data_IF_639976014497
#
_entry.id   IF_639976014497
#
_cell.length_a   1.000
_cell.length_b   1.000
_cell.length_c   1.000
_cell.angle_alpha   90.00
_cell.angle_beta   90.00
_cell.angle_gamma   90.00
#
_symmetry.space_group_name_H-M   'P 1'
#
loop_
_entity.id
_entity.type
_entity.pdbx_description
1 polymer ?
#
# COMPACT_ATOMS: atom_id res chain seq x y z
N UNK A 1 -12.97 47.52 65.05
CA UNK A 1 -11.23 46.44 65.89
C UNK A 1 -11.13 45.21 64.52
N UNK A 2 -9.76 45.34 64.27
CA UNK A 2 -8.91 44.74 63.31
C UNK A 2 -8.82 43.49 63.54
N UNK A 3 -9.31 42.78 62.38
CA UNK A 3 -8.47 41.32 62.07
C UNK A 3 -7.80 41.28 60.49
N UNK A 4 -6.39 41.59 60.56
CA UNK A 4 -6.05 41.24 59.63
C UNK A 4 -6.18 39.24 59.47
N UNK A 5 -5.64 39.14 58.36
CA UNK A 5 -4.99 37.53 57.77
C UNK A 5 -4.55 37.82 56.47
N UNK A 6 -2.90 37.88 56.80
CA UNK A 6 -2.29 36.70 55.59
C UNK A 6 -2.66 36.45 54.21
N UNK A 7 -1.40 37.27 53.16
CA UNK A 7 -1.31 37.03 52.06
C UNK A 7 -0.21 35.82 52.21
N UNK A 8 -0.45 34.73 51.30
CA UNK A 8 0.25 33.76 50.75
C UNK A 8 1.27 33.95 49.66
N UNK A 9 2.46 33.51 49.30
CA UNK A 9 2.87 34.25 47.65
C UNK A 9 3.00 32.92 47.04
N UNK A 10 2.61 33.12 45.97
CA UNK A 10 2.29 32.33 44.57
C UNK A 10 3.40 31.88 44.15
N UNK A 11 4.07 30.71 43.99
CA UNK A 11 4.91 30.43 43.22
C UNK A 11 5.23 30.28 42.31
N UNK A 12 5.62 31.54 41.47
CA UNK A 12 6.53 31.21 39.91
C UNK A 12 6.89 30.81 39.47
N UNK A 13 6.28 29.11 39.05
CA UNK A 13 7.13 28.25 38.20
C UNK A 13 7.40 28.62 37.22
N UNK A 14 8.64 28.94 36.86
CA UNK A 14 9.31 29.41 35.64
C UNK A 14 8.72 28.08 34.65
N UNK A 15 7.89 29.06 33.24
CA UNK A 15 7.97 28.63 31.88
C UNK A 15 9.07 28.16 31.06
N UNK A 16 9.87 27.26 32.04
CA UNK A 16 10.98 26.90 30.57
C UNK A 16 10.60 26.44 29.78
N UNK A 17 10.22 27.51 28.95
CA UNK A 17 10.11 27.58 27.51
C UNK A 17 11.50 26.86 26.86
N UNK A 18 11.47 25.37 26.99
CA UNK A 18 12.66 24.60 25.99
C UNK A 18 12.09 25.35 24.38
N UNK A 19 12.73 26.05 23.63
CA UNK A 19 12.97 26.13 22.33
C UNK A 19 13.92 24.90 21.59
N UNK A 20 12.72 24.17 21.58
CA UNK A 20 13.40 23.12 20.85
C UNK A 20 13.58 23.50 19.50
N UNK A 21 15.18 24.12 18.89
CA UNK A 21 15.59 24.22 17.41
C UNK A 21 14.83 23.68 16.69
N UNK A 22 13.84 24.62 15.29
CA UNK A 22 13.66 23.93 14.03
C UNK A 22 14.41 22.67 13.49
N UNK A 23 16.06 23.66 13.80
CA UNK A 23 16.93 22.61 12.94
C UNK A 23 17.51 21.26 13.29
N UNK A 24 17.05 20.63 14.31
CA UNK A 24 17.25 19.08 14.56
C UNK A 24 15.91 18.36 14.24
N UNK A 25 15.13 18.20 13.83
CA UNK A 25 14.27 17.86 13.39
C UNK A 25 14.36 17.53 11.89
N UNK A 26 14.98 18.51 11.06
CA UNK A 26 15.10 18.12 9.90
C UNK A 26 16.27 17.53 9.37
N UNK A 27 17.33 17.00 10.35
CA UNK A 27 18.38 15.76 10.45
C UNK A 27 18.37 14.52 10.67
N UNK A 28 16.64 14.61 11.53
CA UNK A 28 16.08 12.96 11.42
C UNK A 28 15.18 12.53 10.44
N UNK A 29 14.33 14.05 9.96
CA UNK A 29 13.88 13.01 8.39
C UNK A 29 15.12 12.78 7.45
N UNK A 30 16.17 13.28 7.04
CA UNK A 30 16.97 13.12 6.14
C UNK A 30 17.81 11.29 6.22
N UNK A 31 17.78 11.13 7.57
CA UNK A 31 18.82 10.06 8.18
C UNK A 31 17.28 8.94 7.62
N UNK A 32 16.19 9.16 8.20
CA UNK A 32 15.07 8.00 8.19
C UNK A 32 14.49 7.79 6.71
N UNK A 33 14.76 9.04 5.42
CA UNK A 33 14.72 8.85 4.30
C UNK A 33 15.67 8.07 3.63
N UNK A 34 16.66 7.69 3.71
CA UNK A 34 17.79 6.98 3.33
C UNK A 34 17.64 5.42 3.64
N UNK A 35 17.22 5.40 5.06
CA UNK A 35 17.89 3.75 5.42
C UNK A 35 16.18 3.40 4.86
N UNK A 36 15.03 4.10 4.30
CA UNK A 36 14.30 3.01 3.98
C UNK A 36 14.26 3.08 2.29
N UNK A 37 15.24 3.66 1.90
CA UNK A 37 15.39 3.53 0.46
C UNK A 37 16.54 2.67 0.41
N UNK A 38 17.13 1.91 0.90
CA UNK A 38 18.18 0.98 0.94
C UNK A 38 17.38 -0.39 0.66
N UNK A 39 16.78 -0.81 1.05
CA UNK A 39 15.82 -1.81 1.51
C UNK A 39 15.30 -2.12 0.09
N UNK A 40 14.91 -1.29 -0.62
CA UNK A 40 14.11 -1.30 -2.00
C UNK A 40 15.58 -1.55 -2.86
N UNK A 41 16.47 -0.81 -3.17
CA UNK A 41 17.57 -1.20 -3.60
C UNK A 41 18.53 -2.64 -3.84
N UNK A 42 18.47 -2.75 -2.25
CA UNK A 42 18.88 -4.09 -2.29
C UNK A 42 17.96 -5.00 -2.93
N UNK A 43 16.50 -5.27 -2.29
CA UNK A 43 15.80 -6.02 -3.14
C UNK A 43 16.08 -5.74 -5.15
N UNK A 44 16.25 -5.06 -5.53
CA UNK A 44 16.45 -4.77 -6.94
C UNK A 44 17.69 -5.33 -7.31
N UNK A 45 18.77 -5.04 -6.56
CA UNK A 45 20.19 -5.63 -6.78
C UNK A 45 20.11 -6.94 -6.93
N UNK A 46 19.19 -7.59 -6.19
CA UNK A 46 19.37 -9.44 -5.76
C UNK A 46 18.38 -9.74 -7.00
N UNK A 47 17.34 -8.95 -7.15
CA UNK A 47 16.60 -9.51 -8.50
C UNK A 47 17.11 -9.82 -9.84
N UNK A 48 17.63 -8.49 -9.71
CA UNK A 48 18.76 -8.43 -10.74
C UNK A 48 19.65 -9.12 -10.87
N UNK A 49 20.45 -9.16 -10.05
CA UNK A 49 21.59 -10.52 -9.56
C UNK A 49 21.22 -12.20 -10.24
N UNK A 50 19.87 -12.68 -9.59
CA UNK A 50 19.02 -13.37 -10.40
C UNK A 50 18.42 -14.06 -11.50
N UNK A 51 17.90 -12.45 -11.69
CA UNK A 51 17.50 -13.00 -13.19
C UNK A 51 18.81 -12.73 -14.86
N UNK A 52 20.07 -12.12 -14.35
CA UNK A 52 21.57 -12.74 -14.94
C UNK A 52 21.89 -13.60 -14.58
N UNK A 53 21.70 -14.62 -13.59
CA UNK A 53 21.96 -16.20 -13.41
C UNK A 53 21.19 -16.98 -13.83
N UNK A 54 19.74 -16.75 -14.13
CA UNK A 54 19.32 -16.99 -15.11
C UNK A 54 18.62 -17.24 -16.16
N UNK A 55 19.39 -16.33 -16.85
CA UNK A 55 19.48 -15.72 -18.23
C UNK A 55 20.91 -16.94 -18.53
N UNK A 56 21.58 -16.78 -17.80
CA UNK A 56 22.68 -17.38 -18.01
C UNK A 56 22.30 -19.39 -18.10
N UNK A 57 21.74 -19.64 -17.01
CA UNK A 57 21.02 -20.99 -16.82
C UNK A 57 20.51 -21.14 -18.12
N UNK A 58 19.21 -20.52 -18.53
CA UNK A 58 18.62 -20.21 -19.35
C UNK A 58 19.36 -20.73 -21.07
N UNK A 59 20.07 -20.11 -21.05
CA UNK A 59 21.07 -20.16 -22.52
C UNK A 59 22.08 -21.49 -22.42
N UNK A 60 23.09 -21.84 -21.11
CA UNK A 60 23.10 -23.20 -21.23
C UNK A 60 22.09 -24.33 -21.18
N UNK A 61 21.01 -24.51 -20.89
CA UNK A 61 20.35 -25.42 -20.88
C UNK A 61 19.76 -25.69 -22.12
N UNK A 62 19.08 -24.14 -23.35
CA UNK A 62 19.07 -24.66 -24.50
C UNK A 62 20.38 -24.67 -25.25
N UNK A 63 22.02 -25.12 -24.67
CA UNK A 63 23.32 -25.23 -25.72
C UNK A 63 22.79 -27.25 -25.33
N UNK A 64 22.35 -27.36 -24.21
CA UNK A 64 22.87 -28.68 -23.57
C UNK A 64 21.54 -29.90 -24.41
N UNK A 65 20.16 -29.62 -24.34
CA UNK A 65 19.70 -30.70 -24.15
C UNK A 65 18.39 -30.05 -25.43
N UNK A 66 18.14 -28.72 -25.04
CA UNK A 66 16.78 -27.98 -25.93
C UNK A 66 17.14 -27.30 -26.85
N UNK A 67 17.95 -27.49 -27.73
CA UNK A 67 18.45 -26.52 -29.08
C UNK A 67 17.28 -26.86 -29.62
N UNK A 68 16.79 -28.17 -30.24
CA UNK A 68 15.36 -28.42 -31.35
C UNK A 68 13.94 -28.45 -30.50
N UNK A 69 13.94 -28.47 -29.03
CA UNK A 69 12.83 -28.53 -28.63
C UNK A 69 12.49 -27.11 -28.28
N UNK A 70 11.16 -26.56 -29.08
CA UNK A 70 10.76 -24.77 -29.31
C UNK A 70 9.87 -24.80 -27.76
N UNK A 71 9.30 -26.03 -27.40
CA UNK A 71 8.06 -26.11 -26.68
C UNK A 71 8.63 -25.38 -25.25
N UNK A 72 9.97 -25.52 -24.65
CA UNK A 72 10.18 -25.54 -23.16
C UNK A 72 10.64 -23.43 -23.57
N UNK A 73 10.62 -23.19 -24.44
CA UNK A 73 10.88 -21.48 -24.57
C UNK A 73 9.55 -20.99 -24.47
N UNK A 74 8.28 -21.79 -25.69
CA UNK A 74 6.83 -20.97 -25.76
C UNK A 74 6.19 -21.45 -23.86
N UNK A 75 6.56 -22.26 -23.43
CA UNK A 75 6.16 -22.51 -21.91
C UNK A 75 6.61 -21.34 -20.74
N UNK A 76 7.64 -21.73 -20.94
CA UNK A 76 8.32 -20.40 -19.96
C UNK A 76 7.92 -18.81 -20.42
N UNK A 77 7.34 -18.65 -21.37
CA UNK A 77 6.42 -17.14 -22.18
C UNK A 77 5.86 -17.56 -21.56
N UNK A 78 4.72 -18.20 -21.79
CA UNK A 78 3.33 -18.33 -21.10
C UNK A 78 3.19 -18.28 -20.08
N UNK A 79 4.21 -18.91 -19.47
CA UNK A 79 4.33 -18.97 -18.01
C UNK A 79 4.64 -17.56 -17.13
N UNK A 80 5.64 -16.73 -18.30
CA UNK A 80 5.70 -15.32 -17.62
C UNK A 80 4.54 -14.46 -17.40
N UNK A 81 3.87 -14.04 -18.76
CA UNK A 81 2.53 -13.98 -18.95
C UNK A 81 2.14 -14.25 -17.72
N UNK A 82 1.43 -15.26 -17.84
CA UNK A 82 0.79 -16.09 -16.29
C UNK A 82 0.63 -15.49 -15.27
N UNK A 83 1.81 -15.16 -14.66
CA UNK A 83 2.58 -14.58 -13.58
C UNK A 83 2.58 -13.36 -13.43
N UNK A 84 2.92 -12.35 -14.51
CA UNK A 84 3.04 -10.80 -14.74
C UNK A 84 1.23 -9.98 -14.67
N UNK A 85 0.57 -11.08 -15.32
CA UNK A 85 -1.11 -10.89 -15.50
C UNK A 85 -1.67 -11.36 -14.19
N UNK A 86 -1.20 -12.51 -13.66
CA UNK A 86 -2.66 -13.27 -12.77
C UNK A 86 -1.93 -13.37 -11.22
N UNK A 87 -0.10 -13.14 -11.04
CA UNK A 87 0.06 -13.06 -9.66
C UNK A 87 0.71 -12.07 -8.92
N UNK A 88 1.26 -11.26 -10.12
CA UNK A 88 1.96 -10.37 -9.81
C UNK A 88 1.25 -9.16 -9.03
N UNK A 89 1.67 -8.20 -8.51
CA UNK A 89 1.26 -7.31 -7.23
C UNK A 89 -0.24 -7.26 -6.76
N UNK A 90 -0.31 -9.13 -6.20
CA UNK A 90 -1.56 -9.77 -5.83
C UNK A 90 -0.90 -8.90 -4.01
N UNK A 91 -1.81 -8.50 -3.17
CA UNK A 91 -1.75 -8.11 -2.12
C UNK A 91 -1.40 -9.25 -0.83
N UNK A 92 -1.66 -10.98 -1.56
CA UNK A 92 -1.30 -12.14 -0.80
C UNK A 92 0.43 -12.35 -0.54
N UNK A 93 1.13 -11.07 -1.55
CA UNK A 93 2.55 -11.33 -1.01
C UNK A 93 2.96 -10.76 -0.23
N UNK A 94 2.24 -9.66 0.31
CA UNK A 94 2.20 -8.54 2.21
C UNK A 94 2.74 -9.35 2.77
N UNK A 95 1.67 -10.65 3.04
CA UNK A 95 2.06 -11.84 3.88
C UNK A 95 3.04 -12.47 4.17
N UNK A 96 3.67 -12.77 2.98
CA UNK A 96 4.82 -13.37 2.67
C UNK A 96 6.36 -12.95 2.69
N UNK A 97 6.09 -11.46 2.20
CA UNK A 97 7.19 -10.80 2.47
C UNK A 97 6.99 -9.59 3.52
N UNK A 98 7.49 -9.49 5.05
CA UNK A 98 6.67 -8.44 5.55
C UNK A 98 7.29 -7.01 6.25
N UNK A 99 8.16 -6.77 4.95
CA UNK A 99 8.78 -5.52 4.24
C UNK A 99 8.47 -4.67 3.39
N UNK A 100 8.96 -3.48 3.34
CA UNK A 100 8.30 -2.21 2.86
C UNK A 100 9.15 -2.62 1.41
N UNK A 101 9.89 -3.56 1.34
CA UNK A 101 10.35 -4.00 -0.19
C UNK A 101 9.42 -4.88 -1.10
N UNK A 102 8.55 -5.63 -0.46
CA UNK A 102 7.82 -6.49 -0.82
C UNK A 102 7.42 -6.66 -2.11
N UNK A 103 6.93 -5.26 -2.84
CA UNK A 103 6.87 -4.51 -4.20
C UNK A 103 8.01 -5.06 -4.70
N UNK A 104 9.34 -5.31 -4.59
CA UNK A 104 10.28 -6.14 -5.39
C UNK A 104 10.43 -7.47 -5.05
N UNK A 105 10.29 -8.04 -3.80
CA UNK A 105 10.27 -9.44 -3.38
C UNK A 105 9.28 -10.19 -4.36
N UNK A 106 8.45 -9.60 -4.73
CA UNK A 106 6.98 -10.31 -4.93
C UNK A 106 7.14 -10.15 -6.68
N UNK A 107 8.03 -9.26 -7.05
CA UNK A 107 8.14 -9.50 -8.80
C UNK A 107 9.11 -10.56 -9.18
N UNK A 108 8.78 -11.46 -9.52
CA UNK A 108 9.84 -12.63 -10.63
C UNK A 108 9.63 -12.64 -11.80
N UNK A 109 8.62 -11.66 -12.05
CA UNK A 109 8.87 -11.61 -13.93
C UNK A 109 10.41 -11.46 -14.01
N UNK A 110 11.10 -10.41 -13.77
CA UNK A 110 12.10 -10.11 -14.52
C UNK A 110 13.28 -11.28 -14.59
N UNK A 111 13.37 -12.45 -13.31
CA UNK A 111 13.39 -13.30 -13.56
C UNK A 111 13.37 -14.85 -14.54
N UNK A 112 12.02 -15.06 -14.74
CA UNK A 112 11.83 -15.87 -15.95
C UNK A 112 11.72 -14.95 -17.48
N UNK A 113 11.78 -14.03 -17.13
CA UNK A 113 12.14 -13.41 -18.82
C UNK A 113 13.50 -13.32 -19.08
N UNK A 114 14.44 -13.00 -17.89
CA UNK A 114 15.48 -13.30 -17.85
C UNK A 114 16.02 -14.88 -18.49
N UNK A 115 15.53 -15.80 -17.65
CA UNK A 115 15.73 -17.36 -18.15
C UNK A 115 14.85 -17.29 -19.62
N UNK A 116 14.03 -17.05 -19.63
CA UNK A 116 13.48 -17.19 -21.49
C UNK A 116 14.36 -16.37 -22.22
N UNK A 117 14.75 -14.98 -21.98
CA UNK A 117 15.98 -14.83 -22.76
C UNK A 117 17.23 -15.31 -22.91
N UNK A 118 17.55 -16.11 -22.27
CA UNK A 118 18.80 -17.25 -22.13
C UNK A 118 18.19 -17.92 -23.43
N UNK A 119 17.26 -18.74 -23.13
CA UNK A 119 17.05 -20.17 -24.15
C UNK A 119 16.50 -19.05 -25.60
N UNK A 120 16.34 -18.17 -25.76
CA UNK A 120 15.89 -18.03 -27.16
C UNK A 120 17.23 -17.40 -27.73
N UNK A 121 18.67 -16.69 -27.35
CA UNK A 121 19.78 -17.00 -27.95
C UNK A 121 19.92 -18.32 -28.75
N UNK A 122 19.77 -19.41 -28.67
CA UNK A 122 19.91 -20.89 -29.09
C UNK A 122 18.77 -21.96 -29.86
N UNK A 123 17.76 -21.41 -29.36
CA UNK A 123 16.84 -22.09 -29.52
C UNK A 123 16.39 -22.26 -31.24
N UNK A 124 16.25 -23.31 -32.22
CA UNK A 124 16.42 -23.64 -33.53
C UNK A 124 15.23 -23.18 -34.20
N UNK A 125 14.30 -22.94 -33.20
CA UNK A 125 12.80 -22.39 -34.37
C UNK A 125 12.91 -21.11 -34.74
N UNK A 126 13.77 -20.55 -34.14
CA UNK A 126 14.26 -18.65 -34.47
C UNK A 126 15.23 -18.87 -35.45
N UNK A 127 15.03 -17.83 -36.28
CA UNK A 127 15.99 -17.47 -37.18
C UNK A 127 17.49 -17.07 -36.72
N UNK A 128 18.54 -17.22 -36.78
CA UNK A 128 19.64 -16.24 -36.12
C UNK A 128 19.83 -14.98 -35.92
N UNK A 129 19.55 -13.84 -36.79
CA UNK A 129 19.04 -13.14 -36.48
C UNK A 129 17.65 -11.99 -35.35
N UNK A 130 17.07 -13.08 -35.03
CA UNK A 130 15.80 -13.13 -34.39
C UNK A 130 15.96 -13.43 -33.36
N UNK A 131 17.01 -14.72 -33.07
CA UNK A 131 17.78 -14.98 -31.73
C UNK A 131 17.91 -13.90 -30.57
N UNK A 132 18.56 -13.08 -31.26
CA UNK A 132 19.16 -11.74 -30.59
C UNK A 132 18.39 -10.59 -30.35
N UNK A 133 17.55 -10.33 -31.25
CA UNK A 133 16.37 -9.32 -31.47
C UNK A 133 15.31 -10.16 -30.26
N UNK A 134 14.98 -11.30 -30.46
CA UNK A 134 13.71 -11.88 -29.19
C UNK A 134 14.50 -11.66 -27.97
N UNK A 135 15.94 -11.93 -27.70
CA UNK A 135 16.41 -12.11 -26.38
C UNK A 135 16.83 -10.37 -26.16
N UNK A 136 17.17 -9.81 -26.88
CA UNK A 136 17.34 -8.44 -26.21
C UNK A 136 16.30 -7.85 -25.67
N UNK A 137 15.02 -7.73 -26.18
CA UNK A 137 13.57 -7.48 -26.34
C UNK A 137 13.22 -8.32 -24.93
N UNK A 138 13.57 -9.64 -24.62
CA UNK A 138 12.63 -9.88 -23.36
C UNK A 138 13.96 -9.13 -22.18
N UNK A 139 15.12 -9.33 -22.56
CA UNK A 139 15.74 -8.34 -21.40
C UNK A 139 15.49 -7.05 -21.23
N UNK A 140 15.44 -6.63 -21.95
CA UNK A 140 14.79 -4.91 -21.70
C UNK A 140 13.57 -5.30 -21.37
N UNK A 141 12.55 -5.69 -21.65
CA UNK A 141 11.23 -5.92 -20.97
C UNK A 141 11.59 -5.93 -19.44
N UNK A 142 12.35 -7.15 -18.85
CA UNK A 142 12.60 -7.54 -17.72
C UNK A 142 13.28 -6.83 -16.69
N UNK A 143 13.72 -5.92 -17.39
CA UNK A 143 14.57 -4.34 -16.47
C UNK A 143 13.43 -3.65 -16.62
N UNK A 144 12.67 -2.99 -17.51
CA UNK A 144 11.55 -2.37 -17.55
C UNK A 144 10.81 -3.11 -16.15
N UNK A 145 10.26 -4.05 -16.13
CA UNK A 145 9.45 -4.82 -14.86
C UNK A 145 9.85 -4.84 -13.47
N UNK A 146 11.43 -4.57 -13.70
CA UNK A 146 12.02 -4.85 -12.37
C UNK A 146 12.30 -3.13 -11.91
N UNK A 147 12.33 -1.98 -12.37
CA UNK A 147 12.88 -0.57 -12.01
C UNK A 147 11.28 -0.16 -12.55
N UNK A 148 10.11 -0.32 -13.16
CA UNK A 148 9.42 0.79 -13.31
C UNK A 148 8.59 0.70 -11.92
N UNK A 149 8.33 0.01 -11.24
CA UNK A 149 7.58 0.38 -10.22
C UNK A 149 8.33 1.45 -8.99
N UNK A 150 9.39 1.58 -9.20
CA UNK A 150 10.14 2.52 -8.55
C UNK A 150 10.32 3.94 -9.38
N UNK A 151 10.45 3.94 -10.62
CA UNK A 151 10.40 4.88 -11.53
C UNK A 151 9.29 5.47 -12.21
N UNK A 152 8.12 4.97 -11.86
CA UNK A 152 6.87 5.09 -12.45
C UNK A 152 6.41 6.58 -11.55
N UNK A 153 6.56 6.79 -10.58
CA UNK A 153 6.32 8.17 -10.03
C UNK A 153 6.94 9.33 -10.56
N UNK A 154 8.15 8.75 -10.73
CA UNK A 154 9.12 10.38 -11.66
C UNK A 154 8.98 10.27 -13.20
N UNK A 155 8.22 9.63 -14.17
CA UNK A 155 8.05 9.55 -15.13
C UNK A 155 6.58 10.01 -15.03
N UNK A 156 5.65 9.74 -14.06
CA UNK A 156 4.16 9.89 -14.56
C UNK A 156 4.24 11.04 -13.09
N UNK A 157 4.76 11.89 -12.85
CA UNK A 157 3.83 12.61 -11.39
C UNK A 157 3.05 12.73 -10.91
N UNK A 158 2.10 12.80 -9.88
CA UNK A 158 0.97 13.19 -9.75
C UNK A 158 0.76 14.78 -8.78
N UNK A 159 0.39 15.15 -9.29
CA UNK A 159 0.08 16.72 -8.77
C UNK A 159 -1.07 17.03 -7.66
N UNK A 160 -0.19 16.58 -6.03
CA UNK A 160 -1.09 16.75 -5.17
C UNK A 160 -1.13 17.66 -4.55
N UNK A 161 -2.19 18.22 -3.55
CA UNK A 161 -2.24 19.54 -3.01
C UNK A 161 -1.58 19.25 -1.66
N UNK A 162 -0.44 20.69 -1.67
CA UNK A 162 -0.06 20.68 0.12
C UNK A 162 -0.42 20.20 1.21
N UNK A 163 -1.89 20.75 1.13
CA UNK A 163 -2.96 20.45 2.30
C UNK A 163 -3.74 19.69 1.96
N UNK A 164 -3.75 18.52 2.49
CA UNK A 164 -4.74 17.84 2.36
C UNK A 164 -6.41 18.37 3.19
N UNK A 165 -7.49 17.56 2.19
CA UNK A 165 -8.48 18.57 2.85
C UNK A 165 -9.43 17.36 3.45
N UNK A 166 -9.16 17.49 4.76
CA UNK A 166 -10.29 16.73 5.57
C UNK A 166 -11.90 16.86 5.72
N UNK A 167 -12.57 15.69 5.47
CA UNK A 167 -14.11 16.33 6.03
C UNK A 167 -14.70 15.32 6.66
N UNK A 168 -15.29 15.64 8.11
CA UNK A 168 -15.37 14.41 9.02
C UNK A 168 -13.92 13.23 9.43
N UNK A 169 -13.07 13.69 9.62
CA UNK A 169 -12.11 12.70 9.38
C UNK A 169 -11.62 12.10 8.87
N UNK A 170 -12.57 12.13 7.55
CA UNK A 170 -11.78 11.55 6.55
C UNK A 170 -10.48 12.25 5.15
N UNK A 171 -9.60 11.94 4.90
CA UNK A 171 -9.18 12.91 4.51
C UNK A 171 -9.09 12.30 2.55
N UNK A 172 -9.71 13.71 1.88
CA UNK A 172 -10.36 13.63 1.02
C UNK A 172 -9.32 13.54 -0.01
N UNK A 173 -9.27 12.36 -1.22
CA UNK A 173 -8.72 12.63 -2.39
C UNK A 173 -8.37 14.39 -3.34
N UNK A 174 -6.63 15.22 -2.86
CA UNK A 174 -6.83 15.90 -4.06
C UNK A 174 -6.83 15.80 -5.70
N UNK A 175 -6.70 14.53 -5.93
CA UNK A 175 -6.74 14.25 -7.39
C UNK A 175 -7.19 12.81 -7.32
N UNK A 176 -7.46 12.27 -8.72
CA UNK A 176 -8.24 10.71 -9.12
C UNK A 176 -7.51 9.69 -9.12
N UNK A 177 -6.21 9.41 -9.23
CA UNK A 177 -5.13 8.58 -8.74
C UNK A 177 -5.05 8.92 -7.40
N UNK A 178 -5.09 9.63 -6.26
CA UNK A 178 -4.73 9.68 -4.77
C UNK A 178 -5.42 9.01 -4.29
N UNK A 179 -6.76 8.23 -4.20
CA UNK A 179 -8.01 7.38 -3.74
C UNK A 179 -6.60 6.18 -2.21
N UNK A 180 -5.31 5.57 -3.01
CA UNK A 180 -4.74 5.26 -2.24
C UNK A 180 -4.21 5.85 -1.21
N UNK A 181 -3.35 6.81 -1.05
CA UNK A 181 -2.70 7.30 -0.12
C UNK A 181 -3.79 8.54 0.88
N UNK A 182 -4.98 8.50 0.28
CA UNK A 182 -6.23 9.26 1.30
C UNK A 182 -6.48 8.85 1.85
N UNK A 183 -6.88 7.43 1.51
CA UNK A 183 -7.58 6.34 2.66
C UNK A 183 -6.80 5.87 3.45
N UNK A 184 -5.10 5.46 3.16
CA UNK A 184 -3.76 5.53 4.06
C UNK A 184 -4.14 6.13 5.22
N UNK A 185 -3.94 8.09 4.94
CA UNK A 185 -4.22 9.13 5.67
C UNK A 185 -5.14 8.51 6.46
N UNK A 186 -6.63 8.75 6.11
CA UNK A 186 -7.54 8.15 6.76
C UNK A 186 -7.30 7.19 7.79
N UNK A 187 -6.80 5.76 7.41
CA UNK A 187 -6.49 4.75 8.05
C UNK A 187 -6.10 5.13 9.34
N UNK A 188 -4.89 5.75 9.24
CA UNK A 188 -3.59 5.98 10.10
C UNK A 188 -4.45 7.11 10.56
N UNK A 189 -5.05 8.04 10.67
CA UNK A 189 -5.56 9.10 11.48
C UNK A 189 -6.54 8.36 12.67
N UNK A 190 -7.79 7.22 11.73
CA UNK A 190 -8.46 6.39 12.54
C UNK A 190 -7.66 5.70 13.62
N UNK A 191 -6.70 5.29 13.04
CA UNK A 191 -6.08 4.14 14.20
C UNK A 191 -5.19 5.45 15.57
N UNK A 192 -5.02 6.24 14.97
CA UNK A 192 -4.69 6.84 16.24
C UNK A 192 -5.37 7.42 16.95
N UNK A 193 -6.63 7.91 16.76
CA UNK A 193 -8.03 8.05 17.76
C UNK A 193 -8.28 6.50 18.51
N UNK A 194 -8.00 5.72 17.76
CA UNK A 194 -8.46 4.44 18.60
C UNK A 194 -7.39 4.15 19.63
N UNK A 195 -6.32 4.05 19.13
CA UNK A 195 -4.77 3.61 20.16
C UNK A 195 -4.35 4.88 20.68
N UNK A 196 -3.93 4.57 21.98
CA UNK A 196 -3.27 5.64 23.09
C UNK A 196 -2.34 5.71 22.67
N UNK A 197 -1.25 4.68 21.50
CA UNK A 197 -0.08 4.65 21.23
C UNK A 197 -0.45 5.81 20.07
N UNK A 198 1.09 6.90 19.99
CA UNK A 198 1.05 7.63 18.91
C UNK A 198 1.69 7.51 17.85
N UNK A 199 0.81 7.75 16.50
CA UNK A 199 1.51 7.47 15.17
C UNK A 199 2.35 8.24 14.72
N UNK A 200 3.54 7.90 14.57
CA UNK A 200 4.38 8.88 13.74
C UNK A 200 4.08 8.87 12.23
N UNK A 201 4.23 10.01 11.48
CA UNK A 201 4.13 10.38 10.36
C UNK A 201 5.43 9.72 9.85
N UNK A 202 6.19 9.21 8.45
CA UNK A 202 7.29 9.28 8.00
C UNK A 202 8.04 10.55 8.63
N UNK A 203 7.83 11.37 8.58
CA UNK A 203 8.31 13.08 8.81
C UNK A 203 8.62 12.95 10.41
N UNK A 204 8.44 12.49 11.63
CA UNK A 204 8.50 12.36 13.15
C UNK A 204 7.29 13.16 13.77
N UNK A 205 6.56 13.33 12.78
CA UNK A 205 5.38 14.36 13.46
C UNK A 205 4.09 13.26 13.67
N UNK A 206 3.16 13.56 15.35
CA UNK A 206 2.34 12.92 16.00
C UNK A 206 1.24 13.22 15.64
N UNK A 207 0.29 12.11 15.38
CA UNK A 207 -0.81 12.15 14.84
C UNK A 207 -2.09 12.20 15.67
N UNK A 208 -1.79 13.78 15.82
CA UNK A 208 -3.64 14.11 16.75
C UNK A 208 -2.88 15.75 16.39
N UNK A 209 -3.18 16.68 14.96
CA UNK A 209 -4.73 16.83 14.83
C UNK A 209 -4.76 16.25 13.05
N UNK A 210 -5.83 16.33 11.99
CA UNK A 210 -5.77 15.99 10.41
C UNK A 210 -4.23 16.79 10.02
N UNK A 211 -3.05 16.09 9.54
CA UNK A 211 -1.96 16.48 9.05
C UNK A 211 -2.28 16.95 8.27
N UNK A 212 -1.78 17.94 7.69
CA UNK A 212 -2.35 19.05 6.53
C UNK A 212 -1.57 18.19 5.35
N UNK A 213 -0.25 17.85 5.69
CA UNK A 213 0.77 16.98 4.33
C UNK A 213 0.28 15.88 4.42
N UNK A 214 -0.83 15.00 5.05
CA UNK A 214 -0.78 13.61 5.13
C UNK A 214 -1.30 12.22 3.82
N UNK A 215 -1.72 13.47 3.01
CA UNK A 215 -2.04 13.13 1.63
C UNK A 215 -0.71 12.89 1.12
N UNK A 216 -0.13 13.92 0.83
CA UNK A 216 1.66 14.02 -0.25
C UNK A 216 2.11 13.27 0.69
N UNK A 217 2.26 12.82 2.13
CA UNK A 217 3.39 12.33 2.68
C UNK A 217 3.12 10.67 2.00
N UNK A 218 1.89 10.39 2.05
CA UNK A 218 1.23 8.90 2.13
C UNK A 218 1.64 8.88 0.51
N UNK A 219 1.08 9.69 -0.64
CA UNK A 219 1.80 9.74 -2.07
C UNK A 219 3.20 9.11 -2.27
N UNK A 220 4.25 10.05 -1.85
CA UNK A 220 5.53 9.66 -1.53
C UNK A 220 5.45 8.10 -0.88
N UNK A 221 5.27 7.68 0.17
CA UNK A 221 5.36 6.88 0.69
C UNK A 221 4.99 5.50 0.20
N UNK A 222 3.95 5.47 -0.70
CA UNK A 222 3.07 4.70 -1.35
C UNK A 222 3.43 4.81 -3.20
N UNK A 223 4.58 5.42 -3.23
CA UNK A 223 5.39 5.34 -5.04
C UNK A 223 3.62 5.30 -5.62
N UNK A 224 2.93 6.48 -5.59
CA UNK A 224 1.74 6.86 -6.68
C UNK A 224 2.54 7.78 -7.88
N UNK A 225 1.59 7.59 -8.78
CA UNK A 225 1.95 8.04 -9.61
C UNK A 225 0.39 8.78 -10.43
N UNK A 226 0.45 9.78 -11.32
CA UNK A 226 -0.83 10.15 -11.82
C UNK A 226 -1.63 8.41 -12.52
N UNK A 227 -1.08 7.58 -12.84
CA UNK A 227 -1.71 6.25 -13.47
C UNK A 227 -2.30 5.56 -12.07
N UNK A 228 -1.96 5.90 -10.85
CA UNK A 228 -2.77 5.28 -9.24
C UNK A 228 -1.42 4.59 -8.36
N UNK A 229 -2.35 4.41 -7.33
CA UNK A 229 -1.00 3.56 -6.30
C UNK A 229 -1.37 2.01 -6.78
N UNK A 230 0.17 1.00 -6.72
CA UNK A 230 -0.68 -0.32 -6.73
C UNK A 230 -1.12 -0.61 -4.64
N UNK A 231 -1.47 -1.95 -4.96
CA UNK A 231 -2.14 -2.43 -3.64
C UNK A 231 -0.78 -2.79 -2.84
N UNK A 232 0.00 -3.68 -3.14
CA UNK A 232 1.67 -3.35 -2.68
C UNK A 232 2.64 -2.25 -2.42
N UNK A 233 2.34 -1.06 -3.45
CA UNK A 233 2.63 0.06 -2.64
C UNK A 233 2.30 0.72 -1.66
N UNK A 234 0.79 0.63 -1.62
CA UNK A 234 0.01 1.16 -0.67
C UNK A 234 0.82 0.16 1.00
N UNK A 235 0.39 -0.87 0.89
CA UNK A 235 1.24 -1.52 2.02
C UNK A 235 2.55 -1.51 2.11
N UNK A 236 3.21 -0.90 1.07
CA UNK A 236 4.62 -0.22 1.13
C UNK A 236 4.45 1.27 2.23
N UNK A 237 4.07 1.89 1.91
CA UNK A 237 3.33 3.23 2.48
C UNK A 237 2.87 3.29 3.80
N UNK A 238 2.13 2.37 4.48
CA UNK A 238 2.00 2.01 5.31
C UNK A 238 2.68 1.73 6.54
N UNK A 239 3.73 0.48 5.72
CA UNK A 239 4.76 -0.03 6.69
C UNK A 239 5.62 0.93 7.24
N UNK A 240 6.02 2.13 5.64
CA UNK A 240 6.78 3.09 6.47
C UNK A 240 6.26 3.98 7.31
N UNK A 241 5.00 4.54 7.51
CA UNK A 241 4.14 5.15 8.35
C UNK A 241 4.00 4.45 9.54
N UNK A 242 3.96 3.22 9.90
CA UNK A 242 4.00 2.40 11.12
C UNK A 242 5.79 2.09 11.61
N UNK A 243 6.73 2.43 11.03
CA UNK A 243 7.65 1.67 11.63
C UNK A 243 8.05 2.68 12.74
N UNK A 244 8.45 1.11 13.62
CA UNK A 244 9.06 1.88 15.27
C UNK A 244 7.66 1.82 16.06
N UNK A 245 6.29 1.76 15.40
CA UNK A 245 5.48 1.67 16.03
C UNK A 245 5.01 0.47 16.82
N UNK A 246 3.88 0.82 17.79
CA UNK A 246 3.49 -1.02 18.29
C UNK A 246 2.56 -1.59 17.24
N UNK A 247 2.65 -0.96 16.15
CA UNK A 247 1.35 -1.34 15.13
C UNK A 247 2.16 -2.23 13.69
N UNK A 248 1.60 -3.13 12.95
CA UNK A 248 2.25 -3.95 11.86
C UNK A 248 1.00 -3.81 10.45
N UNK A 249 1.33 -4.05 9.40
CA UNK A 249 0.50 -3.68 8.75
C UNK A 249 0.65 -5.41 8.25
N UNK A 250 -0.96 -5.28 8.34
CA UNK A 250 -1.65 -7.03 7.58
C UNK A 250 -2.13 -7.12 6.80
N UNK A 251 -2.94 -8.08 6.31
CA UNK A 251 -3.66 -8.34 4.86
C UNK A 251 -4.75 -9.19 5.59
N UNK A 252 -6.20 -8.23 5.46
CA UNK A 252 -7.09 -8.95 6.00
C UNK A 252 -7.96 -10.25 5.45
N UNK A 253 -8.85 -10.71 6.22
CA UNK A 253 -9.53 -11.90 5.27
C UNK A 253 -10.29 -11.44 3.97
N UNK A 254 -10.13 -12.23 3.30
CA UNK A 254 -10.87 -11.96 2.03
C UNK A 254 -12.52 -12.11 2.29
N UNK A 255 -12.75 -12.35 2.97
CA UNK A 255 -14.60 -12.55 3.44
C UNK A 255 -14.55 -11.59 4.72
N UNK A 256 -15.56 -10.25 4.12
CA UNK A 256 -15.51 -9.18 4.81
C UNK A 256 -16.66 -9.78 6.67
N UNK A 257 -17.03 -10.81 6.57
CA UNK A 257 -17.76 -11.42 7.16
C UNK A 257 -16.91 -11.43 9.14
N UNK A 258 -16.00 -12.08 8.20
CA UNK A 258 -14.71 -12.25 9.48
C UNK A 258 -13.99 -11.19 9.72
N UNK A 259 -14.17 -10.01 9.21
CA UNK A 259 -13.59 -8.72 10.15
C UNK A 259 -13.62 -8.48 11.68
N UNK A 260 -14.93 -8.49 11.70
CA UNK A 260 -15.36 -8.38 12.90
C UNK A 260 -14.96 -8.77 14.40
N UNK A 261 -15.15 -10.38 13.79
CA UNK A 261 -14.47 -11.55 14.49
C UNK A 261 -13.25 -11.79 14.53
N UNK A 262 -12.61 -11.30 13.68
CA UNK A 262 -11.04 -11.14 13.29
C UNK A 262 -10.58 -9.98 14.03
N UNK A 263 -11.02 -8.79 14.49
CA UNK A 263 -11.01 -7.46 14.90
C UNK A 263 -9.64 -6.53 13.49
N UNK A 264 -10.93 -7.11 12.31
CA UNK A 264 -9.85 -6.44 11.35
C UNK A 264 -10.41 -5.21 10.72
N UNK A 265 -10.51 -4.29 11.42
CA UNK A 265 -11.44 -3.32 11.33
C UNK A 265 -11.01 -2.27 12.21
N UNK A 266 -10.54 -0.64 12.04
CA UNK A 266 -10.82 -0.46 10.53
C UNK A 266 -9.72 -0.96 9.40
N UNK A 267 -10.02 -1.04 8.49
CA UNK A 267 -9.23 -1.44 7.21
C UNK A 267 -9.26 -0.43 5.92
N UNK A 268 -8.11 -0.78 5.22
CA UNK A 268 -8.37 -0.57 3.68
C UNK A 268 -8.99 -1.56 2.92
N UNK A 269 -10.16 -1.05 1.86
CA UNK A 269 -10.95 -2.23 1.22
C UNK A 269 -10.47 -1.47 0.08
N UNK A 270 -10.43 -2.87 -1.38
CA UNK A 270 -10.19 -2.22 -2.57
C UNK A 270 -11.06 -2.43 -2.97
N UNK A 271 -12.19 -1.61 -3.67
CA UNK A 271 -13.25 -1.91 -4.13
C UNK A 271 -13.13 -1.35 -5.88
N UNK A 272 -13.92 -2.12 -6.44
CA UNK A 272 -13.95 -1.97 -8.33
C UNK A 272 -15.75 -1.59 -8.27
N UNK A 273 -15.75 -0.49 -9.44
CA UNK A 273 -17.16 -0.06 -9.60
C UNK A 273 -16.95 -0.62 -11.06
N UNK A 274 -17.81 -1.80 -11.39
CA UNK A 274 -18.03 -2.17 -12.73
C UNK A 274 -19.07 -0.57 -13.24
N UNK A 275 -18.69 -0.35 -13.87
CA UNK A 275 -19.49 0.77 -15.27
C UNK A 275 -19.79 -0.60 -16.07
N UNK A 276 -21.40 -0.72 -15.77
CA UNK A 276 -21.72 -1.47 -17.09
C UNK A 276 -22.15 -1.33 -18.45
N UNK A 277 -20.91 -0.48 -19.10
CA UNK A 277 -21.27 0.40 -20.51
C UNK A 277 -19.76 -0.21 -21.17
N UNK A 278 -18.77 -0.57 -20.70
CA UNK A 278 -17.82 -1.25 -21.32
C UNK A 278 -16.75 -2.49 -20.73
N UNK A 279 -17.07 -3.07 -21.09
CA UNK A 279 -16.39 -4.84 -20.45
C UNK A 279 -16.24 -5.72 -22.28
N UNK A 280 -15.59 -5.13 -22.54
CA UNK A 280 -15.00 -5.76 -24.08
C UNK A 280 -14.16 -7.49 -23.56
N UNK A 281 -14.01 -8.45 -23.98
CA UNK A 281 -13.40 -9.37 -23.37
C UNK A 281 -12.18 -9.44 -23.31
N UNK A 282 -11.26 -8.40 -24.40
CA UNK A 282 -9.57 -8.50 -23.85
C UNK A 282 -9.20 -7.61 -22.75
N UNK A 283 -10.14 -7.05 -22.10
CA UNK A 283 -9.79 -5.98 -21.19
C UNK A 283 -10.16 -6.89 -19.96
N UNK A 284 -10.73 -7.84 -20.00
CA UNK A 284 -11.26 -9.22 -19.05
C UNK A 284 -10.19 -9.81 -18.47
N UNK A 285 -9.42 -10.11 -19.98
CA UNK A 285 -8.37 -11.53 -20.24
C UNK A 285 -6.54 -10.40 -19.93
N UNK A 286 -6.84 -9.24 -19.76
CA UNK A 286 -5.25 -8.43 -19.48
C UNK A 286 -5.50 -7.94 -18.09
N UNK A 287 -6.51 -8.27 -17.46
CA UNK A 287 -6.53 -7.73 -16.10
C UNK A 287 -6.85 -6.64 -15.66
N UNK A 288 -6.94 -5.26 -16.59
CA UNK A 288 -6.91 -4.21 -16.80
C UNK A 288 -8.85 -3.41 -16.60
N UNK A 289 -9.72 -4.06 -16.24
CA UNK A 289 -11.19 -3.35 -16.22
C UNK A 289 -11.22 -3.53 -14.31
N UNK A 290 -11.71 -1.79 -14.49
CA UNK A 290 -11.68 -1.29 -13.31
C UNK A 290 -10.30 -0.87 -12.49
N UNK A 291 -10.40 0.63 -12.61
CA UNK A 291 -9.19 1.20 -11.90
C UNK A 291 -9.98 0.70 -10.05
N UNK A 292 -9.06 -0.03 -9.85
CA UNK A 292 -8.93 -0.53 -8.26
C UNK A 292 -9.11 0.91 -7.12
N UNK A 293 -10.53 1.17 -6.98
CA UNK A 293 -10.31 2.57 -5.77
C UNK A 293 -10.50 1.56 -4.06
N UNK A 294 -9.71 2.38 -3.37
CA UNK A 294 -9.18 2.47 -2.31
C UNK A 294 -9.65 3.37 -1.20
N UNK A 295 -10.62 2.44 -0.31
CA UNK A 295 -11.79 3.10 0.94
C UNK A 295 -11.48 2.60 2.14
N UNK A 296 -11.83 3.30 3.52
CA UNK A 296 -11.89 2.65 4.22
C UNK A 296 -13.27 2.12 5.12
N UNK A 297 -12.66 0.64 5.48
CA UNK A 297 -14.01 0.15 6.23
C UNK A 297 -13.48 0.30 7.20
N UNK A 298 -14.93 1.13 8.22
CA UNK A 298 -14.39 1.47 9.34
C UNK A 298 -15.27 0.62 10.56
N UNK A 299 -16.13 0.18 10.17
CA UNK A 299 -17.33 -0.56 11.08
C UNK A 299 -19.22 -0.94 10.48
N UNK A 300 -19.59 -1.78 11.16
CA UNK A 300 -20.38 -2.54 11.01
C UNK A 300 -21.94 -1.90 11.73
N UNK A 301 -22.31 -0.32 11.23
CA UNK A 301 -23.84 -0.13 12.23
C UNK A 301 -24.23 -1.55 12.59
N UNK A 302 -25.41 -1.09 13.15
CA UNK A 302 -26.45 -2.07 14.05
C UNK A 302 -27.57 -2.39 12.74
N UNK A 303 -27.70 -1.91 11.95
CA UNK A 303 -29.07 -2.15 11.02
C UNK A 303 -27.88 -3.08 10.04
N UNK A 304 -26.67 -3.73 10.14
CA UNK A 304 -25.78 -4.64 9.49
C UNK A 304 -25.25 -3.32 8.39
N UNK A 305 -25.58 -2.73 8.09
CA UNK A 305 -24.54 -1.73 7.13
C UNK A 305 -22.92 -1.35 7.50
N UNK A 306 -22.11 -1.47 6.78
CA UNK A 306 -20.83 -1.18 5.99
C UNK A 306 -20.58 0.74 6.28
N UNK A 307 -19.72 0.75 7.14
CA UNK A 307 -19.57 2.52 7.68
C UNK A 307 -18.37 2.78 6.60
N UNK A 308 -18.31 3.33 5.53
CA UNK A 308 -17.00 3.56 4.86
C UNK A 308 -17.07 4.36 4.56
N UNK A 309 -15.21 4.89 4.57
CA UNK A 309 -15.05 6.38 4.47
C UNK A 309 -14.12 6.44 2.89
N UNK A 310 -15.27 6.86 1.74
CA UNK A 310 -14.53 6.70 0.42
C UNK A 310 -13.87 8.29 0.26
N UNK A 311 -12.77 8.28 0.08
CA UNK A 311 -11.47 9.09 -0.26
C UNK A 311 -12.35 10.42 -1.33
N UNK A 312 -13.02 10.11 -2.47
CA UNK A 312 -13.74 10.98 -3.24
C UNK A 312 -14.34 11.65 -2.73
N UNK A 313 -15.57 11.30 -1.34
CA UNK A 313 -16.56 11.65 -1.14
C UNK A 313 -16.74 11.82 0.39
N UNK A 314 -16.09 11.65 1.04
CA UNK A 314 -16.47 11.30 2.64
C UNK A 314 -17.08 10.23 2.89
N UNK A 315 -17.69 10.50 4.23
CA UNK A 315 -18.55 8.85 4.73
C UNK A 315 -19.82 8.36 3.97
N UNK A 316 -20.05 6.99 3.49
CA UNK A 316 -20.92 6.50 3.28
C UNK A 316 -21.31 5.35 4.00
N UNK A 317 -22.74 5.19 3.93
CA UNK A 317 -23.42 3.43 4.11
C UNK A 317 -23.45 2.86 2.89
N UNK A 318 -22.87 1.80 3.29
CA UNK A 318 -23.19 0.81 1.67
C UNK A 318 -24.03 -0.64 2.98
N UNK A 319 -24.83 -1.43 1.76
CA UNK A 319 -25.85 -2.34 2.52
C UNK A 319 -24.69 -3.35 2.28
N UNK A 320 -24.82 -4.72 2.62
CA UNK A 320 -23.47 -5.85 2.39
C UNK A 320 -23.48 -6.12 1.49
N UNK A 321 -24.57 -6.33 0.48
CA UNK A 321 -24.99 -6.69 -0.40
C UNK A 321 -24.12 -6.16 -1.89
N UNK A 322 -24.49 -4.69 -1.64
CA UNK A 322 -23.38 -3.78 -2.31
C UNK A 322 -21.89 -3.86 -2.40
N UNK A 323 -21.59 -3.86 -1.10
CA UNK A 323 -20.61 -4.09 -0.64
C UNK A 323 -19.77 -5.09 -0.93
N UNK A 324 -20.40 -6.31 -1.19
CA UNK A 324 -19.12 -7.38 -1.38
C UNK A 324 -19.60 -7.79 -3.34
N UNK A 325 -20.51 -7.05 -3.49
CA UNK A 325 -20.09 -6.94 -5.01
C UNK A 325 -19.44 -6.13 -5.65
N UNK A 326 -19.09 -4.84 -4.90
CA UNK A 326 -17.63 -4.01 -5.27
C UNK A 326 -16.23 -4.57 -4.58
N UNK A 327 -16.36 -5.57 -3.97
CA UNK A 327 -14.99 -5.69 -2.91
C UNK A 327 -14.73 -6.64 -4.00
N UNK A 328 -13.36 -6.34 -4.01
CA UNK A 328 -11.86 -7.26 -4.74
C UNK A 328 -11.48 -8.48 -4.12
N UNK A 329 -11.96 -8.91 -2.92
CA UNK A 329 -11.26 -9.74 -2.33
C UNK A 329 -10.12 -9.30 -1.37
N UNK A 330 -9.46 -7.96 -1.82
CA UNK A 330 -8.09 -7.48 -0.80
C UNK A 330 -8.53 -6.29 -0.06
N UNK A 331 -7.96 -6.82 1.34
CA UNK A 331 -8.18 -5.31 1.86
C UNK A 331 -6.81 -5.49 3.08
N UNK A 332 -6.36 -4.28 3.90
CA UNK A 332 -5.15 -4.07 4.62
C UNK A 332 -5.71 -3.32 5.68
N UNK A 333 -5.10 -3.87 6.90
CA UNK A 333 -5.17 -3.49 8.81
C UNK A 333 -4.28 -3.05 9.08
N UNK A 334 -4.35 -1.95 10.38
CA UNK A 334 -3.13 -2.20 11.36
C UNK A 334 -3.10 -3.55 12.45
N UNK A 335 -2.45 -4.26 12.88
CA UNK A 335 -2.37 -5.17 13.42
C UNK A 335 -1.94 -4.37 14.87
N UNK A 336 -1.80 -4.76 16.19
CA UNK A 336 -0.92 -4.87 17.35
C UNK A 336 0.42 -5.37 17.02
N UNK A 337 1.68 -5.31 16.62
CA UNK A 337 2.84 -5.75 17.28
C UNK A 337 2.57 -6.71 17.81
N UNK A 338 3.57 -8.20 17.53
CA UNK A 338 3.24 -9.07 18.17
C UNK A 338 2.09 -9.70 17.48
N UNK A 339 1.00 -9.97 17.28
CA UNK A 339 -0.12 -10.66 17.48
C UNK A 339 -0.13 -11.55 16.56
N UNK A 340 1.35 -12.21 16.75
CA UNK A 340 1.39 -13.53 15.21
C UNK A 340 0.79 -14.49 16.37
N UNK A 341 -0.18 -15.43 15.51
CA UNK A 341 -0.66 -16.57 16.18
C UNK A 341 -1.17 -17.10 17.51
N UNK A 342 -1.22 -15.98 18.45
CA UNK A 342 -2.44 -16.37 19.16
C UNK A 342 -3.67 -16.27 19.15
N UNK A 343 -4.35 -17.82 19.38
CA UNK A 343 -5.89 -17.87 18.97
C UNK A 343 -6.68 -16.74 20.11
N UNK A 344 -7.40 -15.74 19.20
CA UNK A 344 -7.94 -14.81 20.14
C UNK A 344 -8.85 -15.25 21.08
N UNK A 345 -8.37 -15.18 22.31
CA UNK A 345 -9.28 -15.06 23.63
C UNK A 345 -10.50 -13.83 23.87
N UNK A 346 -11.44 -14.27 23.93
CA UNK A 346 -12.65 -12.85 23.34
C UNK A 346 -12.15 -11.89 24.61
N UNK A 347 -11.84 -11.02 23.93
CA UNK A 347 -11.57 -9.29 23.93
C UNK A 347 -13.02 -8.93 24.76
N UNK A 348 -13.56 -8.36 25.86
CA UNK A 348 -14.47 -8.24 26.05
C UNK A 348 -14.39 -6.62 25.66
N UNK A 349 -15.78 -6.68 24.90
CA UNK A 349 -15.89 -4.93 24.25
C UNK A 349 -16.12 -4.04 24.73
N UNK A 350 -14.97 -2.84 24.51
CA UNK A 350 -15.30 -1.89 25.73
C UNK A 350 -16.61 -1.09 24.39
N UNK A 351 -17.54 -0.55 25.24
CA UNK A 351 -18.30 -0.06 24.25
C UNK A 351 -17.80 1.33 24.14
N UNK A 352 -16.77 2.01 23.40
CA UNK A 352 -16.40 3.28 22.50
C UNK A 352 -17.97 3.93 21.64
N UNK A 353 -18.56 4.54 22.71
CA UNK A 353 -19.68 5.71 22.56
C UNK A 353 -19.06 6.94 21.55
N UNK A 354 -19.51 7.09 20.47
CA UNK A 354 -19.36 8.10 19.73
C UNK A 354 -20.18 8.98 19.68
N UNK A 355 -20.39 10.24 20.18
CA UNK A 355 -21.52 11.38 19.69
C UNK A 355 -22.18 11.00 18.93
N UNK A 356 -22.74 10.55 18.19
CA UNK A 356 -23.19 10.72 16.96
C UNK A 356 -23.80 12.00 16.52
N UNK A 357 -24.34 12.84 17.78
CA UNK A 357 -24.91 14.37 17.51
C UNK A 357 -24.20 15.05 16.69
N UNK A 358 -23.02 14.53 16.20
CA UNK A 358 -22.35 15.86 15.31
C UNK A 358 -22.68 15.27 13.48
N UNK A 359 -23.65 14.27 13.49
CA UNK A 359 -24.04 13.99 11.97
C UNK A 359 -25.43 14.49 11.20
N UNK A 360 -26.17 15.32 12.19
CA UNK A 360 -27.30 15.52 11.73
C UNK A 360 -27.53 17.03 12.32
N UNK A 361 -27.35 17.87 11.24
CA UNK A 361 -27.34 19.41 10.96
C UNK A 361 -27.15 20.40 9.68
N UNK A 362 -27.74 19.51 8.58
CA UNK A 362 -27.69 20.33 7.89
C UNK A 362 -29.33 21.20 7.09
N UNK A 363 -29.92 22.32 7.19
CA UNK A 363 -30.95 22.77 6.96
C UNK A 363 -30.86 22.74 5.27
N UNK A 364 -32.19 22.22 4.69
CA UNK A 364 -32.26 21.80 3.52
C UNK A 364 -32.12 23.34 2.42
#
# INVERSE_FOLDING_TARGET
MCNTSAVAPRALNLLRRQSVTVGDNQKLTDSQGNVMGIDLWIAMGFIAAISGTAFLAGRRLSLSVYQDRPLLFAECLVFSLVFAFGLSNRLSWAGAFPTPAALCWSNWVPIFLGFTAGLALEVSALRLHWRRGVSFSLSVIAVSFLAMPVIRPMLFPIKIDETAIWKNGVCLQSHEASCGPAAAATLLHQNALLTTSPINFPTGQWASPPLPSAERMMSIACLTSSQGTSSLGLVRGLRIAVAGNQQTVRVADPDPIKWLIKNQLPNIAVVRFTDDHDNGPVRRLLGANGEGHAVVVHSRTEDGKWRVADPAVGWRLWDDDRFRQVFTGEAIYLAPAGADDVPIRSFKKTKFEWDDDVLVQHPG
#
